data_IF_386038756807
#
_entry.id   IF_386038756807
#
_cell.length_a   1.000
_cell.length_b   1.000
_cell.length_c   1.000
_cell.angle_alpha   90.00
_cell.angle_beta   90.00
_cell.angle_gamma   90.00
#
_symmetry.space_group_name_H-M   'P 1'
#
loop_
_entity.id
_entity.type
_entity.pdbx_description
1 polymer ?
#
# COMPACT_ATOMS: atom_id res chain seq x y z
N UNK A 1 -13.19 31.87 -5.61
CA UNK A 1 -12.25 30.19 -5.48
C UNK A 1 -12.28 30.02 -7.43
N UNK A 2 -11.50 29.81 -7.75
CA UNK A 2 -11.29 29.50 -9.40
C UNK A 2 -11.32 28.06 -9.42
N UNK A 3 -12.87 27.95 -10.17
CA UNK A 3 -13.12 26.27 -10.45
C UNK A 3 -11.65 25.07 -10.92
N UNK A 4 -10.61 25.73 -11.96
CA UNK A 4 -9.46 24.78 -11.77
C UNK A 4 -8.64 24.70 -10.46
N UNK A 5 -8.93 24.54 -9.15
CA UNK A 5 -7.98 24.76 -7.92
C UNK A 5 -8.63 23.50 -7.76
N UNK A 6 -9.81 23.88 -7.53
CA UNK A 6 -10.40 22.47 -6.91
C UNK A 6 -10.66 21.31 -7.80
N UNK A 7 -10.61 21.13 -8.99
CA UNK A 7 -10.75 20.11 -10.01
C UNK A 7 -9.14 19.32 -9.70
N UNK A 8 -7.98 19.87 -9.69
CA UNK A 8 -6.94 19.35 -9.41
C UNK A 8 -6.78 18.73 -8.00
N UNK A 9 -7.51 18.94 -7.43
CA UNK A 9 -7.44 18.63 -5.69
C UNK A 9 -7.99 17.41 -5.80
N UNK A 10 -8.78 16.64 -6.69
CA UNK A 10 -9.79 15.93 -7.16
C UNK A 10 -8.75 14.33 -6.83
N UNK A 11 -7.67 14.97 -8.48
CA UNK A 11 -7.23 13.89 -8.81
C UNK A 11 -5.75 13.85 -7.85
N UNK A 12 -5.45 14.90 -7.11
CA UNK A 12 -4.36 14.65 -6.40
C UNK A 12 -4.52 14.07 -5.27
N UNK A 13 -6.01 13.76 -4.64
CA UNK A 13 -6.48 13.05 -3.39
C UNK A 13 -7.00 11.36 -3.71
N UNK A 14 -7.01 11.25 -5.28
CA UNK A 14 -6.81 9.87 -5.98
C UNK A 14 -5.44 9.69 -6.01
N UNK A 15 -4.38 10.33 -6.30
CA UNK A 15 -3.58 9.66 -6.20
C UNK A 15 -2.25 9.43 -5.11
N UNK A 16 -2.82 10.32 -3.74
CA UNK A 16 -2.15 10.09 -2.67
C UNK A 16 -2.96 9.30 -1.40
N UNK A 17 -4.59 8.75 -2.01
CA UNK A 17 -4.79 7.81 -1.64
C UNK A 17 -4.50 6.05 -2.39
N UNK A 18 -4.39 6.17 -2.92
CA UNK A 18 -4.17 5.04 -4.24
C UNK A 18 -2.43 4.64 -3.52
N UNK A 19 -1.56 5.78 -3.91
CA UNK A 19 -0.16 5.30 -3.61
C UNK A 19 -0.33 5.22 -2.02
N UNK A 20 -0.96 5.60 -1.08
CA UNK A 20 -1.43 4.67 0.51
C UNK A 20 -1.48 3.55 0.47
N UNK A 21 -2.38 3.32 -0.06
CA UNK A 21 -3.05 1.73 -0.57
C UNK A 21 -2.36 0.96 -0.92
N UNK A 22 -0.79 1.27 -2.01
CA UNK A 22 -0.23 0.78 -2.49
C UNK A 22 1.39 0.20 -1.73
N UNK A 23 1.53 1.34 -0.85
CA UNK A 23 2.25 0.94 0.34
C UNK A 23 1.76 0.01 1.26
N UNK A 24 0.41 0.20 1.94
CA UNK A 24 -0.35 -0.53 2.87
C UNK A 24 0.26 -2.33 2.35
N UNK A 25 -0.46 -2.22 0.71
CA UNK A 25 -0.33 -3.72 0.14
C UNK A 25 0.35 -4.14 0.78
N UNK A 26 1.90 -3.33 0.10
CA UNK A 26 3.70 -3.98 0.08
C UNK A 26 3.83 -4.06 1.50
N UNK A 27 3.52 -3.90 2.16
CA UNK A 27 3.75 -3.89 3.89
C UNK A 27 3.08 -5.12 3.75
N UNK A 28 1.49 -5.70 3.65
CA UNK A 28 1.10 -7.02 3.80
C UNK A 28 2.14 -7.75 3.19
N UNK A 29 2.48 -7.65 2.09
CA UNK A 29 3.11 -8.54 0.99
C UNK A 29 4.76 -8.98 1.96
N UNK A 30 5.02 -8.05 2.61
CA UNK A 30 6.39 -8.16 2.92
C UNK A 30 6.39 -8.90 4.98
N UNK A 31 5.26 -8.54 4.77
CA UNK A 31 5.10 -9.08 6.55
C UNK A 31 4.60 -10.85 6.29
N UNK A 32 3.57 -10.88 4.78
CA UNK A 32 3.37 -12.34 5.07
C UNK A 32 4.71 -12.93 4.55
N UNK A 33 5.78 -12.71 3.47
CA UNK A 33 7.05 -12.93 3.60
C UNK A 33 7.90 -13.45 4.88
N UNK A 34 7.77 -12.52 6.00
CA UNK A 34 8.80 -12.88 6.94
C UNK A 34 7.87 -13.75 7.90
N UNK A 35 6.16 -14.18 8.21
CA UNK A 35 5.84 -15.38 8.37
C UNK A 35 6.04 -16.68 7.91
N UNK A 36 6.19 -16.86 6.25
CA UNK A 36 6.75 -17.81 5.37
C UNK A 36 8.09 -17.83 5.75
N UNK A 37 8.80 -16.76 6.23
CA UNK A 37 10.13 -17.12 6.47
C UNK A 37 10.84 -17.83 7.81
N UNK A 38 9.67 -17.21 8.50
CA UNK A 38 10.31 -18.20 10.45
C UNK A 38 9.32 -19.54 9.94
N UNK A 39 8.28 -19.60 9.37
CA UNK A 39 7.64 -20.69 9.30
C UNK A 39 8.32 -22.06 8.70
N UNK A 40 9.29 -21.81 7.53
CA UNK A 40 10.71 -22.50 6.87
C UNK A 40 11.53 -22.41 7.41
N UNK A 41 11.89 -21.49 8.61
CA UNK A 41 13.29 -22.09 9.99
C UNK A 41 12.61 -22.82 10.71
N UNK A 42 11.56 -22.86 10.83
CA UNK A 42 10.81 -24.06 11.81
C UNK A 42 10.98 -25.24 11.26
N UNK A 43 10.31 -25.35 10.39
CA UNK A 43 10.42 -26.86 9.27
C UNK A 43 11.53 -27.37 8.92
N UNK A 44 12.71 -26.41 8.64
CA UNK A 44 14.10 -26.84 8.45
C UNK A 44 14.36 -27.70 9.69
N UNK A 45 14.03 -26.98 10.49
CA UNK A 45 14.64 -27.76 12.43
C UNK A 45 14.14 -28.99 12.53
N UNK A 46 12.66 -28.86 12.14
CA UNK A 46 12.21 -30.04 12.43
C UNK A 46 12.64 -31.11 11.59
N UNK A 47 12.42 -30.94 10.12
CA UNK A 47 12.94 -31.71 9.34
C UNK A 47 14.38 -32.56 9.52
N UNK A 48 15.46 -31.96 10.50
CA UNK A 48 16.30 -31.82 10.97
C UNK A 48 16.81 -33.00 12.30
N UNK A 49 15.14 -32.91 12.60
CA UNK A 49 14.73 -34.28 13.87
C UNK A 49 15.55 -32.82 15.14
N UNK A 50 15.57 -32.05 15.48
CA UNK A 50 15.29 -30.88 16.57
C UNK A 50 14.30 -30.05 16.93
N UNK A 51 14.05 -30.00 18.04
CA UNK A 51 12.92 -29.30 18.14
C UNK A 51 12.81 -27.73 17.92
N UNK A 52 12.02 -27.10 17.41
CA UNK A 52 12.24 -25.64 17.44
C UNK A 52 12.23 -24.90 18.85
N UNK A 53 13.46 -23.86 18.52
CA UNK A 53 13.95 -23.11 19.83
C UNK A 53 13.05 -22.11 19.87
N UNK A 54 12.81 -21.57 21.42
CA UNK A 54 12.04 -20.43 21.65
C UNK A 54 11.95 -19.11 20.61
N UNK A 55 13.05 -18.90 20.12
CA UNK A 55 13.51 -17.62 19.27
C UNK A 55 12.56 -17.77 18.24
N UNK A 56 12.75 -18.89 17.98
CA UNK A 56 11.64 -19.18 16.53
C UNK A 56 10.48 -19.32 16.38
N UNK A 57 9.82 -19.46 17.81
CA UNK A 57 8.63 -19.60 18.11
C UNK A 57 8.19 -18.04 18.29
N UNK A 58 8.81 -17.12 18.98
CA UNK A 58 8.91 -15.81 19.15
C UNK A 58 9.25 -15.09 17.79
N UNK A 59 9.94 -15.53 16.97
CA UNK A 59 9.79 -14.50 15.65
C UNK A 59 8.66 -14.91 14.45
N UNK A 60 8.42 -16.28 14.67
CA UNK A 60 7.02 -16.25 13.89
C UNK A 60 5.50 -15.86 14.81
N UNK A 61 5.73 -15.55 16.41
CA UNK A 61 5.01 -14.92 16.86
C UNK A 61 4.42 -13.29 16.30
N UNK A 62 6.32 -12.93 16.67
CA UNK A 62 5.95 -11.39 16.27
C UNK A 62 5.87 -11.36 14.54
N UNK A 63 6.00 -12.22 13.71
CA UNK A 63 5.80 -11.96 12.11
C UNK A 63 3.78 -12.36 11.67
N UNK A 64 3.51 -13.13 12.99
CA UNK A 64 2.35 -13.15 12.80
C UNK A 64 1.80 -11.67 13.15
N UNK A 65 1.61 -11.56 14.24
CA UNK A 65 1.80 -9.68 14.85
C UNK A 65 1.47 -8.57 13.93
N UNK A 66 2.67 -8.76 12.96
CA UNK A 66 3.42 -7.60 11.95
C UNK A 66 1.82 -8.04 10.98
N UNK A 67 1.34 -9.28 10.52
CA UNK A 67 1.10 -9.06 9.39
C UNK A 67 -0.34 -9.02 10.02
N UNK A 68 -0.89 -9.11 11.42
CA UNK A 68 -2.43 -8.89 11.22
C UNK A 68 -1.98 -7.07 11.64
N UNK A 69 -1.16 -6.18 11.91
CA UNK A 69 -0.90 -5.04 12.06
C UNK A 69 -0.87 -4.51 10.73
N UNK A 70 -0.23 -5.53 9.78
CA UNK A 70 -0.24 -4.79 7.84
C UNK A 70 -1.56 -4.82 7.94
N UNK A 71 -2.16 -6.19 7.65
CA UNK A 71 -3.16 -6.16 7.26
C UNK A 71 -4.48 -5.18 7.76
N UNK A 72 -4.45 -4.79 9.22
CA UNK A 72 -5.19 -4.12 9.61
C UNK A 72 -5.02 -2.54 9.28
N UNK A 73 -3.71 -1.96 8.80
CA UNK A 73 -3.20 -0.54 8.14
C UNK A 73 -3.96 -0.59 6.81
N UNK A 74 -3.77 -1.76 6.00
CA UNK A 74 -4.42 -1.90 4.69
C UNK A 74 -5.67 -1.99 4.36
N UNK A 75 -6.64 -2.31 5.46
CA UNK A 75 -8.30 -2.44 5.51
C UNK A 75 -8.22 -0.71 5.63
N UNK A 76 -7.99 -0.28 6.63
CA UNK A 76 -7.95 1.23 7.06
C UNK A 76 -7.47 2.28 5.84
N UNK A 77 -6.95 1.86 4.76
CA UNK A 77 -6.78 2.70 3.60
C UNK A 77 -6.68 1.91 2.16
N UNK A 78 -7.97 2.27 2.60
CA UNK A 78 -8.69 1.20 0.91
C UNK A 78 -8.36 2.15 -0.34
N UNK A 79 -8.04 1.52 -1.03
CA UNK A 79 -7.53 2.09 -2.35
C UNK A 79 -9.07 2.98 -3.15
N UNK A 80 -8.88 3.80 -3.40
CA UNK A 80 -9.64 5.07 -4.29
C UNK A 80 -10.54 4.54 -5.31
N UNK A 81 -11.35 4.41 -5.35
CA UNK A 81 -12.56 3.74 -6.52
C UNK A 81 -12.68 4.62 -7.53
N UNK A 82 -13.13 3.90 -8.88
CA UNK A 82 -13.34 4.38 -10.70
C UNK A 82 -14.18 5.36 -10.12
N UNK A 83 -15.46 5.00 -9.27
CA UNK A 83 -16.28 6.38 -9.22
C UNK A 83 -15.30 7.60 -8.87
N UNK A 84 -14.80 7.78 -7.85
CA UNK A 84 -14.06 8.69 -7.17
C UNK A 84 -12.92 9.55 -7.87
N UNK A 85 -12.08 8.55 -9.18
CA UNK A 85 -11.64 9.10 -10.02
C UNK A 85 -12.53 9.65 -11.61
N UNK A 86 -13.46 9.49 -11.43
CA UNK A 86 -14.76 9.17 -12.86
C UNK A 86 -15.69 10.73 -12.23
N UNK A 87 -15.32 11.05 -10.93
CA UNK A 87 -16.04 12.15 -10.39
C UNK A 87 -15.01 13.25 -10.67
N UNK A 88 -13.49 13.02 -10.32
CA UNK A 88 -12.29 13.84 -10.39
C UNK A 88 -12.30 14.56 -11.96
N UNK A 89 -12.50 12.89 -13.05
CA UNK A 89 -12.57 14.05 -14.33
C UNK A 89 -13.72 14.09 -14.80
N UNK A 90 -14.77 13.91 -14.85
CA UNK A 90 -15.97 14.59 -15.17
C UNK A 90 -16.36 16.17 -14.38
N UNK A 91 -15.38 16.32 -13.60
CA UNK A 91 -15.06 18.03 -12.58
C UNK A 91 -13.96 18.84 -13.88
N UNK A 92 -13.36 17.84 -14.29
CA UNK A 92 -12.38 18.51 -15.24
C UNK A 92 -12.73 18.34 -16.63
N UNK A 93 -13.50 17.82 -17.09
CA UNK A 93 -13.48 17.43 -18.65
C UNK A 93 -14.04 18.28 -19.45
N UNK A 94 -15.22 19.32 -18.47
CA UNK A 94 -16.70 19.86 -18.92
C UNK A 94 -17.17 18.94 -19.88
N UNK A 95 -17.31 17.64 -20.09
CA UNK A 95 -17.95 16.66 -21.29
C UNK A 95 -18.03 15.19 -20.12
N UNK A 96 -18.65 14.56 -20.61
CA UNK A 96 -18.53 13.17 -20.26
C UNK A 96 -17.37 12.54 -19.95
N UNK A 97 -17.27 11.68 -18.97
CA UNK A 97 -16.37 10.76 -18.77
C UNK A 97 -16.40 9.41 -19.49
N UNK A 98 -15.63 9.17 -20.61
CA UNK A 98 -15.86 7.74 -20.93
C UNK A 98 -14.88 6.67 -20.36
N UNK A 99 -15.65 5.17 -20.60
CA UNK A 99 -14.16 4.75 -19.98
C UNK A 99 -12.80 4.21 -20.62
N UNK A 100 -12.87 4.87 -21.63
CA UNK A 100 -11.11 4.79 -21.79
C UNK A 100 -10.85 6.34 -22.05
N UNK A 101 -11.55 7.18 -21.19
CA UNK A 101 -10.54 8.73 -20.73
C UNK A 101 -10.58 8.40 -19.24
N UNK A 102 -11.34 7.07 -18.60
CA UNK A 102 -10.90 6.97 -17.31
C UNK A 102 -9.57 5.88 -17.21
N UNK A 103 -9.64 5.12 -18.41
CA UNK A 103 -8.65 4.05 -18.41
C UNK A 103 -7.62 4.06 -18.76
N UNK A 104 -7.43 5.89 -19.33
CA UNK A 104 -6.35 6.58 -20.02
C UNK A 104 -5.62 6.96 -18.78
N UNK A 105 -6.69 7.80 -18.03
CA UNK A 105 -6.25 8.49 -16.91
C UNK A 105 -5.79 8.01 -16.23
N UNK A 106 -6.34 6.60 -15.55
CA UNK A 106 -5.51 5.38 -14.68
C UNK A 106 -4.43 5.31 -14.71
N UNK A 107 -3.87 4.74 -16.12
CA UNK A 107 -2.78 4.65 -16.87
C UNK A 107 -1.84 5.41 -16.63
N UNK A 108 -2.11 7.15 -17.17
CA UNK A 108 -1.27 8.00 -16.80
C UNK A 108 -0.87 8.74 -15.27
N UNK A 109 -1.71 7.86 -14.66
CA UNK A 109 -1.42 8.49 -13.30
C UNK A 109 -0.80 7.21 -12.32
N UNK A 110 -0.59 6.27 -12.83
CA UNK A 110 -0.42 5.07 -11.76
C UNK A 110 1.22 5.17 -12.04
N UNK A 111 2.36 5.87 -13.05
CA UNK A 111 3.50 6.01 -12.91
C UNK A 111 3.65 7.59 -11.56
N UNK A 112 2.64 8.15 -11.32
CA UNK A 112 2.40 8.92 -10.08
C UNK A 112 2.61 8.29 -8.91
N UNK A 113 1.24 7.46 -9.03
CA UNK A 113 1.65 6.52 -7.78
C UNK A 113 2.24 6.21 -7.28
N UNK A 114 3.06 5.41 -7.79
CA UNK A 114 4.07 4.52 -7.64
C UNK A 114 5.34 5.64 -6.95
N UNK A 115 5.73 6.99 -7.99
CA UNK A 115 6.22 8.27 -7.34
C UNK A 115 6.00 8.17 -6.38
N UNK A 116 4.80 8.76 -5.75
CA UNK A 116 4.33 9.11 -4.48
C UNK A 116 4.20 7.92 -3.20
N UNK A 117 4.33 7.11 -3.62
CA UNK A 117 4.39 5.94 -2.85
C UNK A 117 5.52 5.31 -2.29
N UNK A 118 6.45 5.54 -3.40
CA UNK A 118 8.20 5.62 -3.29
C UNK A 118 8.57 6.84 -2.21
N UNK A 119 7.79 8.13 -2.34
CA UNK A 119 8.52 8.76 -1.54
C UNK A 119 8.06 9.12 -0.20
N UNK A 120 7.01 8.09 -0.05
CA UNK A 120 6.11 8.45 1.51
C UNK A 120 7.01 6.84 2.13
N UNK A 121 7.05 5.80 1.16
CA UNK A 121 7.97 5.20 1.94
C UNK A 121 8.95 5.13 2.59
N UNK A 122 9.71 5.90 1.78
CA UNK A 122 11.24 6.76 1.95
C UNK A 122 11.07 7.85 3.48
N UNK A 123 9.98 8.34 3.59
CA UNK A 123 9.84 9.31 4.87
C UNK A 123 9.82 8.43 6.13
N UNK A 124 8.93 7.43 5.94
CA UNK A 124 8.31 6.63 7.16
C UNK A 124 10.21 5.52 7.26
N UNK A 125 10.79 5.59 6.47
CA UNK A 125 12.38 4.90 6.92
C UNK A 125 13.32 6.27 7.66
N UNK A 126 12.96 7.14 7.35
CA UNK A 126 14.11 8.20 7.74
C UNK A 126 13.66 8.94 9.25
N UNK A 127 12.47 8.54 9.61
CA UNK A 127 12.27 9.01 11.45
C UNK A 127 12.46 8.46 12.34
N UNK A 128 13.41 6.96 12.01
CA UNK A 128 13.64 6.31 13.19
C UNK A 128 15.46 6.37 13.56
N UNK A 129 15.83 7.79 13.11
CA UNK A 129 17.34 8.44 13.16
C UNK A 129 16.64 9.04 14.75
N UNK A 130 16.42 9.20 16.03
CA UNK A 130 16.77 9.33 17.01
C UNK A 130 18.05 9.93 17.61
N UNK A 131 18.54 10.98 17.62
CA UNK A 131 19.37 11.91 17.90
C UNK A 131 19.94 11.66 19.59
#
# INVERSE_FOLDING_TARGET
MNSKSKKFAGIQAYVTQAAAAQNAQAAVEAAQKAVDAATASIAETEAAGQTPTQAQLDALDAANKALAAATTAAENTPPPTDASLDTALADMANKPVDADVTAWAKDTLAGKIDAVAAATATTTTSTTTTP
#
